data_IF_798239055048
#
_entry.id   IF_798239055048
#
_cell.length_a   1.000
_cell.length_b   1.000
_cell.length_c   1.000
_cell.angle_alpha   90.00
_cell.angle_beta   90.00
_cell.angle_gamma   90.00
#
_symmetry.space_group_name_H-M   'P 1'
#
loop_
_entity.id
_entity.type
_entity.pdbx_description
1 polymer ?
#
# COMPACT_ATOMS: atom_id res chain seq x y z
N UNK A 1 16.78 -56.21 -12.86
CA UNK A 1 18.13 -56.27 -12.21
C UNK A 1 18.01 -55.07 -11.32
N UNK A 2 17.56 -54.67 -10.61
CA UNK A 2 17.53 -53.93 -9.63
C UNK A 2 18.58 -53.20 -8.36
N UNK A 3 19.58 -52.71 -8.79
CA UNK A 3 21.08 -52.14 -8.70
C UNK A 3 20.89 -52.02 -7.21
N UNK A 4 21.57 -52.90 -6.45
CA UNK A 4 22.17 -53.67 -5.42
C UNK A 4 22.53 -52.58 -4.54
N UNK A 5 23.57 -51.39 -5.30
CA UNK A 5 24.35 -50.51 -4.35
C UNK A 5 23.05 -49.29 -4.45
N UNK A 6 22.43 -49.19 -5.35
CA UNK A 6 21.16 -48.15 -4.77
C UNK A 6 20.39 -48.34 -3.40
N UNK A 7 20.29 -49.49 -3.49
CA UNK A 7 19.20 -50.20 -3.09
C UNK A 7 19.70 -50.14 -1.21
N UNK A 8 21.05 -50.43 -1.15
CA UNK A 8 21.72 -50.60 0.00
C UNK A 8 21.87 -48.98 0.51
N UNK A 9 22.30 -48.04 -0.33
CA UNK A 9 21.81 -46.57 -0.07
C UNK A 9 20.71 -46.07 0.49
N UNK A 10 19.62 -46.44 0.14
CA UNK A 10 18.36 -46.05 0.11
C UNK A 10 18.20 -47.13 1.98
N UNK A 11 18.61 -47.90 1.71
CA UNK A 11 18.24 -48.23 3.03
C UNK A 11 19.23 -47.42 4.62
N UNK A 12 20.52 -47.15 3.97
CA UNK A 12 21.14 -46.78 4.74
C UNK A 12 20.33 -45.32 5.23
N UNK A 13 20.42 -44.53 4.15
CA UNK A 13 19.70 -42.98 4.58
C UNK A 13 18.20 -43.42 5.31
N UNK A 14 17.69 -44.08 4.58
CA UNK A 14 16.25 -44.39 5.38
C UNK A 14 16.21 -45.26 7.36
N UNK A 15 17.57 -45.25 7.67
CA UNK A 15 18.01 -45.39 8.86
C UNK A 15 18.55 -43.81 9.28
N UNK A 16 19.10 -43.32 8.82
CA UNK A 16 20.14 -42.49 9.41
C UNK A 16 18.73 -41.17 9.78
N UNK A 17 17.93 -40.93 8.88
CA UNK A 17 16.84 -39.83 8.64
C UNK A 17 16.19 -40.17 10.54
N UNK A 18 16.00 -41.02 10.86
CA UNK A 18 15.59 -41.85 12.43
C UNK A 18 16.45 -41.08 13.48
N UNK A 19 17.56 -41.04 13.58
CA UNK A 19 19.10 -41.04 13.79
C UNK A 19 18.92 -39.35 13.99
N UNK A 20 18.83 -38.72 13.33
CA UNK A 20 19.10 -37.65 13.19
C UNK A 20 18.05 -36.54 13.98
N UNK A 21 18.63 -35.51 14.79
CA UNK A 21 17.99 -34.70 15.56
C UNK A 21 16.86 -33.72 14.59
N UNK A 22 15.64 -34.29 14.90
CA UNK A 22 14.51 -33.23 13.90
C UNK A 22 15.36 -31.74 13.99
N UNK A 23 14.96 -30.55 12.69
CA UNK A 23 15.50 -29.84 12.85
C UNK A 23 14.73 -28.75 13.62
N UNK A 24 14.89 -28.87 15.01
CA UNK A 24 13.73 -27.50 15.46
C UNK A 24 14.28 -26.24 14.73
N UNK A 25 13.19 -25.89 14.19
CA UNK A 25 13.04 -24.36 13.61
C UNK A 25 12.40 -23.57 14.79
N UNK A 26 13.27 -23.16 15.57
CA UNK A 26 12.76 -22.43 16.21
C UNK A 26 11.77 -21.65 16.22
N UNK A 27 9.95 -21.27 16.27
CA UNK A 27 9.52 -20.39 16.41
C UNK A 27 9.99 -18.93 16.23
N UNK A 28 10.09 -18.45 15.09
CA UNK A 28 10.32 -17.06 15.39
C UNK A 28 9.32 -16.27 16.13
N UNK A 29 10.15 -15.73 17.50
CA UNK A 29 9.61 -14.70 18.39
C UNK A 29 9.42 -13.26 17.63
N UNK A 30 8.61 -13.24 17.15
CA UNK A 30 8.08 -11.92 17.11
C UNK A 30 7.68 -10.98 17.99
N UNK A 31 6.97 -11.49 19.41
CA UNK A 31 6.90 -10.67 20.37
C UNK A 31 7.62 -9.31 20.80
N UNK A 32 7.35 -8.51 20.70
CA UNK A 32 7.34 -6.88 21.10
C UNK A 32 8.43 -6.47 19.65
N UNK A 33 8.68 -7.30 19.00
CA UNK A 33 9.31 -6.82 17.77
C UNK A 33 8.66 -6.34 16.57
N UNK A 34 7.51 -6.91 16.56
CA UNK A 34 6.28 -6.20 15.95
C UNK A 34 5.24 -5.10 16.26
N UNK A 35 5.86 -3.80 16.96
CA UNK A 35 4.65 -2.95 17.00
C UNK A 35 3.55 -2.31 16.14
N UNK A 36 2.26 -3.26 15.99
CA UNK A 36 1.22 -2.85 15.81
C UNK A 36 0.92 -1.75 15.91
N UNK A 37 1.39 -0.54 15.36
CA UNK A 37 1.15 0.90 16.32
C UNK A 37 -0.28 1.42 15.48
N UNK A 38 -1.00 0.88 14.85
CA UNK A 38 -2.36 1.56 14.68
C UNK A 38 -3.42 0.15 13.99
N UNK A 39 -3.90 -0.78 15.38
CA UNK A 39 -5.36 -1.10 14.96
C UNK A 39 -6.26 -1.07 16.25
N UNK A 40 -7.58 -0.33 16.12
CA UNK A 40 -8.36 0.07 17.16
C UNK A 40 -9.17 -1.16 17.12
N UNK A 41 -9.53 -2.18 17.32
CA UNK A 41 -10.00 -3.35 17.48
C UNK A 41 -11.69 -2.62 18.18
N UNK A 42 -12.92 -1.99 17.95
CA UNK A 42 -14.10 -2.10 17.88
C UNK A 42 -15.09 -2.95 17.88
N UNK A 43 -15.91 -3.25 18.59
CA UNK A 43 -16.52 -4.09 19.06
C UNK A 43 -18.04 -3.61 18.32
N UNK A 44 -17.94 -3.74 17.14
CA UNK A 44 -19.73 -3.13 16.25
C UNK A 44 -21.09 -3.52 17.35
N UNK A 45 -20.92 -5.08 17.68
CA UNK A 45 -22.04 -5.52 17.66
C UNK A 45 -21.64 -6.37 18.34
N UNK A 46 -22.70 -6.35 19.98
CA UNK A 46 -23.12 -7.03 20.74
C UNK A 46 -24.87 -7.90 21.21
N UNK A 47 -25.40 -9.01 20.91
CA UNK A 47 -26.36 -8.99 20.72
C UNK A 47 -26.77 -9.96 20.09
N UNK A 48 -28.36 -10.69 20.44
CA UNK A 48 -28.54 -12.07 20.05
C UNK A 48 -29.29 -12.12 18.55
N UNK A 49 -29.08 -12.71 17.63
CA UNK A 49 -29.90 -12.96 16.37
C UNK A 49 -31.84 -13.48 16.93
N UNK A 50 -32.31 -13.01 17.00
CA UNK A 50 -33.90 -13.19 17.13
C UNK A 50 -34.36 -13.11 16.01
N UNK A 51 -34.49 -14.39 15.12
CA UNK A 51 -35.32 -14.86 13.86
C UNK A 51 -36.95 -14.43 14.21
N UNK A 52 -37.07 -12.88 13.95
CA UNK A 52 -38.89 -12.45 13.34
C UNK A 52 -39.42 -12.95 11.86
N UNK A 53 -40.49 -13.43 12.33
CA UNK A 53 -41.01 -14.59 10.99
C UNK A 53 -41.38 -13.17 10.11
N UNK A 54 -41.10 -12.54 9.05
CA UNK A 54 -41.43 -11.63 8.01
C UNK A 54 -41.32 -12.21 7.20
N UNK A 55 -42.53 -12.47 6.32
CA UNK A 55 -42.57 -12.76 4.67
C UNK A 55 -41.43 -11.98 3.93
N UNK A 56 -40.35 -12.26 3.34
CA UNK A 56 -39.34 -11.77 2.85
C UNK A 56 -39.72 -10.79 1.65
N UNK A 57 -40.03 -9.57 1.86
CA UNK A 57 -39.84 -8.28 1.46
C UNK A 57 -38.49 -7.86 0.79
N UNK A 58 -37.71 -8.79 -0.48
CA UNK A 58 -36.53 -8.34 -0.94
C UNK A 58 -36.55 -6.88 -1.96
N UNK A 59 -36.09 -5.85 -0.88
CA UNK A 59 -35.83 -4.34 -1.44
C UNK A 59 -34.27 -4.58 -1.80
N UNK A 60 -34.38 -3.89 -3.01
CA UNK A 60 -32.84 -3.75 -3.86
C UNK A 60 -32.22 -2.47 -2.42
N UNK A 61 -30.97 -2.90 -2.20
CA UNK A 61 -30.30 -1.81 -1.27
C UNK A 61 -29.92 -1.18 -2.23
N UNK A 62 -30.96 -0.03 -2.13
CA UNK A 62 -31.22 1.65 -2.44
C UNK A 62 -29.96 2.58 -1.46
N UNK A 63 -29.16 2.94 -1.52
CA UNK A 63 -27.96 3.51 -0.85
C UNK A 63 -27.20 2.45 -0.10
N UNK A 64 -26.08 2.66 -0.96
CA UNK A 64 -24.60 2.28 -0.56
C UNK A 64 -24.68 3.47 0.79
N UNK A 65 -25.03 2.55 2.22
CA UNK A 65 -24.58 2.98 3.57
C UNK A 65 -24.11 4.06 3.33
N UNK A 66 -24.38 5.50 3.96
CA UNK A 66 -23.67 6.68 4.39
C UNK A 66 -22.45 5.81 5.40
N UNK A 67 -21.52 5.56 4.56
CA UNK A 67 -20.10 5.18 5.23
C UNK A 67 -19.87 6.27 5.88
N UNK A 68 -20.30 6.44 7.26
CA UNK A 68 -20.09 7.66 7.94
C UNK A 68 -18.70 8.29 8.08
N UNK A 69 -18.47 9.91 7.51
CA UNK A 69 -17.37 10.24 7.37
C UNK A 69 -16.11 10.00 8.00
N UNK A 70 -15.49 8.52 7.67
CA UNK A 70 -14.35 8.36 8.12
C UNK A 70 -13.50 9.26 7.73
N UNK A 71 -12.83 10.34 8.40
CA UNK A 71 -12.01 11.08 7.18
C UNK A 71 -10.80 10.37 6.71
N UNK A 72 -10.66 10.40 5.56
CA UNK A 72 -10.15 9.78 4.43
C UNK A 72 -8.95 10.33 4.71
N UNK A 73 -7.60 9.22 5.40
CA UNK A 73 -6.47 9.81 5.09
C UNK A 73 -5.97 10.29 3.72
N UNK A 74 -4.86 11.56 4.03
CA UNK A 74 -4.35 11.83 2.72
C UNK A 74 -3.62 10.77 1.97
N UNK A 75 -3.13 9.58 2.25
CA UNK A 75 -2.83 8.64 1.17
C UNK A 75 -3.98 8.13 0.62
N UNK A 76 -5.03 7.36 1.60
CA UNK A 76 -6.04 6.67 1.38
C UNK A 76 -7.14 7.51 0.51
N UNK A 77 -6.72 8.98 0.34
CA UNK A 77 -7.54 9.82 -0.90
C UNK A 77 -6.59 9.73 -1.89
N UNK A 78 -5.37 9.96 -1.64
CA UNK A 78 -4.20 9.56 -3.03
C UNK A 78 -4.47 8.49 -3.34
N UNK A 79 -4.53 7.11 -3.20
CA UNK A 79 -4.97 5.85 -3.59
C UNK A 79 -6.43 5.54 -4.05
N UNK A 80 -7.74 6.14 -3.74
CA UNK A 80 -8.49 5.99 -4.35
C UNK A 80 -8.25 7.05 -5.79
N UNK A 81 -8.10 8.31 -6.05
CA UNK A 81 -7.79 8.92 -6.91
C UNK A 81 -6.21 8.27 -8.06
N UNK A 82 -5.95 7.65 -7.75
CA UNK A 82 -5.09 6.49 -8.68
C UNK A 82 -5.38 5.38 -9.05
N UNK A 83 -6.25 4.89 -8.50
CA UNK A 83 -6.97 3.81 -8.87
C UNK A 83 -8.38 4.29 -9.76
N UNK A 84 -8.83 5.95 -9.75
CA UNK A 84 -10.05 6.01 -11.06
C UNK A 84 -9.01 6.27 -11.78
N UNK A 85 -7.90 6.72 -11.80
CA UNK A 85 -7.13 7.21 -13.35
C UNK A 85 -6.17 5.45 -13.88
N UNK A 86 -5.86 4.70 -12.80
CA UNK A 86 -5.45 3.78 -13.22
C UNK A 86 -5.86 3.00 -12.75
N UNK A 87 -6.41 1.49 -14.33
CA UNK A 87 -7.07 0.13 -14.08
C UNK A 87 -6.28 -0.94 -13.77
N UNK A 88 -5.21 -0.46 -13.52
CA UNK A 88 -4.20 -1.79 -13.25
C UNK A 88 -3.97 -2.48 -11.90
N UNK A 89 -3.51 -3.16 -11.68
CA UNK A 89 -3.11 -3.91 -9.82
C UNK A 89 -2.37 -2.87 -9.09
N UNK A 90 -3.34 -1.63 -8.41
CA UNK A 90 -1.88 -1.51 -7.45
C UNK A 90 -2.07 -2.78 -6.16
N UNK A 91 -0.19 -2.71 -5.63
CA UNK A 91 -0.43 -3.88 -4.33
C UNK A 91 0.09 -3.19 -3.25
N UNK A 92 0.09 -3.61 -2.19
CA UNK A 92 0.54 -2.95 -0.83
C UNK A 92 1.73 -2.19 -0.82
N UNK A 93 2.84 -2.79 -1.64
CA UNK A 93 4.00 -2.49 -1.68
C UNK A 93 4.16 -0.87 -2.03
N UNK A 94 3.21 -0.44 -3.59
CA UNK A 94 2.86 0.42 -4.08
C UNK A 94 2.84 1.79 -2.95
N UNK A 95 1.95 1.51 -1.64
CA UNK A 95 1.53 2.04 -0.88
C UNK A 95 2.55 2.86 -0.09
N UNK A 96 3.26 2.11 0.13
CA UNK A 96 4.69 2.18 1.07
C UNK A 96 5.52 3.62 0.28
N UNK A 97 5.27 3.44 -1.02
CA UNK A 97 6.51 4.28 -2.02
C UNK A 97 5.72 5.04 -2.49
N UNK A 98 4.50 5.24 -2.27
CA UNK A 98 3.34 6.54 -2.80
C UNK A 98 3.47 7.45 -1.34
N UNK A 99 3.82 6.76 -0.21
CA UNK A 99 3.71 7.83 0.92
C UNK A 99 4.93 8.23 1.19
N UNK A 100 6.15 7.60 1.08
CA UNK A 100 7.80 8.17 1.00
C UNK A 100 8.03 9.57 -0.07
N UNK A 101 7.30 9.20 -1.37
CA UNK A 101 6.90 10.22 -2.16
C UNK A 101 6.15 11.51 -1.90
N UNK A 102 5.36 11.20 -1.54
CA UNK A 102 4.52 12.09 -0.56
C UNK A 102 5.48 13.22 0.05
N UNK A 103 5.47 12.50 1.64
CA UNK A 103 6.89 12.96 2.60
C UNK A 103 7.74 13.76 1.45
N UNK A 104 8.32 13.21 0.38
CA UNK A 104 9.67 13.84 0.06
C UNK A 104 9.20 15.03 -0.35
N UNK A 105 7.94 15.31 -1.14
CA UNK A 105 7.79 16.24 -2.30
C UNK A 105 7.04 17.23 -1.12
N UNK A 106 6.46 17.09 -0.08
CA UNK A 106 6.17 17.89 1.01
C UNK A 106 7.16 18.59 1.63
N UNK A 107 7.76 18.17 1.98
CA UNK A 107 9.28 18.64 2.39
C UNK A 107 9.95 19.54 1.83
N UNK A 108 9.94 19.50 0.17
CA UNK A 108 10.09 20.23 -0.74
C UNK A 108 9.63 21.85 -0.54
N UNK A 109 10.87 22.80 0.36
CA UNK A 109 10.49 24.06 0.30
C UNK A 109 10.34 24.83 -1.02
N UNK A 110 10.80 24.53 -2.35
CA UNK A 110 10.91 25.25 -3.47
C UNK A 110 9.53 24.96 -3.95
N UNK A 111 9.06 23.91 -4.03
CA UNK A 111 7.96 23.32 -4.37
C UNK A 111 6.26 23.95 -3.60
N UNK A 112 7.24 23.83 -2.31
CA UNK A 112 5.84 24.86 -1.56
C UNK A 112 5.49 26.24 -1.86
N UNK A 113 7.08 26.94 -2.15
CA UNK A 113 6.90 27.85 -2.15
C UNK A 113 6.12 28.54 -3.50
N UNK A 114 6.77 27.73 -5.26
CA UNK A 114 5.53 27.61 -5.76
C UNK A 114 4.41 27.52 -5.84
N UNK A 115 4.18 26.46 -5.14
CA UNK A 115 2.80 26.25 -4.92
C UNK A 115 2.03 27.59 -4.01
N UNK A 116 2.19 28.33 -3.45
CA UNK A 116 1.37 29.99 -2.81
C UNK A 116 1.52 30.57 -3.63
N UNK A 117 2.97 30.75 -5.09
CA UNK A 117 3.15 31.92 -5.49
C UNK A 117 2.48 31.80 -6.74
N UNK A 118 2.34 29.99 -7.66
CA UNK A 118 1.85 30.62 -9.08
C UNK A 118 0.73 30.09 -9.16
N UNK A 119 0.28 30.45 -10.46
CA UNK A 119 -1.01 30.03 -10.91
C UNK A 119 -1.67 28.34 -10.74
N UNK A 120 -2.46 28.00 -10.10
CA UNK A 120 -2.83 26.30 -10.16
C UNK A 120 -2.40 25.84 -11.59
N UNK A 121 -2.93 26.31 -12.31
CA UNK A 121 -2.24 25.72 -13.90
C UNK A 121 -1.13 25.19 -14.23
N UNK A 122 -0.08 26.34 -14.13
CA UNK A 122 1.28 26.51 -13.73
C UNK A 122 1.95 25.63 -12.99
N UNK A 123 1.72 25.57 -11.49
CA UNK A 123 1.86 24.67 -10.93
C UNK A 123 1.54 23.09 -11.63
N UNK A 124 0.59 22.82 -11.78
CA UNK A 124 0.40 20.94 -12.21
C UNK A 124 0.86 20.78 -13.16
N UNK A 125 1.12 21.95 -14.31
CA UNK A 125 1.71 21.62 -15.83
C UNK A 125 3.06 21.42 -16.01
N UNK A 126 3.55 22.35 -14.95
CA UNK A 126 5.21 22.50 -15.55
C UNK A 126 6.12 22.47 -13.59
N UNK A 127 5.57 22.77 -12.87
CA UNK A 127 6.60 22.78 -11.75
C UNK A 127 6.31 21.27 -11.09
N UNK A 128 4.98 20.89 -11.16
CA UNK A 128 4.78 19.83 -10.34
C UNK A 128 5.88 18.39 -10.81
N UNK A 129 5.40 18.78 -11.84
CA UNK A 129 5.92 17.46 -12.98
C UNK A 129 7.55 17.36 -13.28
N UNK A 130 8.25 18.48 -12.95
CA UNK A 130 9.84 18.80 -12.49
C UNK A 130 10.22 18.08 -11.43
N UNK A 131 9.48 18.41 -10.23
CA UNK A 131 9.55 18.44 -9.05
C UNK A 131 9.31 16.72 -8.44
N UNK A 132 8.35 16.30 -9.13
CA UNK A 132 8.07 14.68 -9.03
C UNK A 132 9.29 13.96 -9.86
N UNK A 133 9.55 14.41 -11.42
CA UNK A 133 10.40 13.44 -11.63
C UNK A 133 11.53 13.47 -10.64
N UNK A 134 11.98 14.44 -10.33
CA UNK A 134 13.18 14.58 -9.44
C UNK A 134 13.51 14.10 -7.92
N UNK A 135 12.16 13.85 -7.71
CA UNK A 135 12.06 12.75 -6.50
C UNK A 135 11.86 11.34 -6.63
N UNK A 136 11.23 10.97 -7.56
CA UNK A 136 11.12 10.01 -8.09
C UNK A 136 12.38 8.71 -8.53
N UNK A 137 13.43 10.11 -8.95
CA UNK A 137 14.91 9.40 -9.87
C UNK A 137 15.56 9.01 -8.08
N UNK A 138 15.11 10.29 -7.39
CA UNK A 138 16.47 9.94 -6.49
C UNK A 138 15.80 8.82 -5.83
N UNK A 139 14.22 8.79 -5.48
CA UNK A 139 13.96 7.52 -4.68
C UNK A 139 14.18 5.95 -5.03
N UNK A 140 13.83 6.08 -6.35
CA UNK A 140 14.73 5.40 -7.35
C UNK A 140 16.04 5.07 -7.43
N UNK A 141 16.76 5.63 -7.20
CA UNK A 141 18.62 5.57 -6.85
C UNK A 141 18.43 4.97 -5.33
N UNK A 142 17.49 5.61 -4.08
CA UNK A 142 17.73 5.11 -3.07
C UNK A 142 17.24 3.38 -2.87
N UNK A 143 15.91 3.39 -3.51
CA UNK A 143 15.41 1.63 -3.82
C UNK A 143 14.87 1.36 -5.02
N UNK A 144 15.64 0.84 -5.85
CA UNK A 144 15.49 0.47 -7.23
C UNK A 144 14.34 -0.30 -7.53
N UNK A 145 14.33 -1.66 -6.40
CA UNK A 145 13.52 -2.43 -6.46
C UNK A 145 11.98 -1.83 -6.61
N UNK A 146 11.84 -1.44 -5.24
CA UNK A 146 10.90 -1.00 -5.05
C UNK A 146 9.61 0.38 -5.96
N UNK A 147 10.82 0.92 -6.97
CA UNK A 147 10.13 1.81 -7.84
C UNK A 147 10.49 1.73 -9.35
N UNK A 148 11.24 0.61 -9.50
CA UNK A 148 11.24 0.08 -10.93
C UNK A 148 9.61 -0.40 -12.00
N UNK A 149 8.78 -0.42 -11.00
CA UNK A 149 7.10 -0.82 -11.45
C UNK A 149 7.07 0.37 -11.63
N UNK A 150 7.07 1.62 -11.22
CA UNK A 150 6.78 3.28 -11.16
C UNK A 150 7.08 3.63 -12.73
N UNK A 151 8.32 3.30 -12.96
CA UNK A 151 9.01 3.41 -14.24
C UNK A 151 8.57 2.60 -15.64
N UNK A 152 8.16 1.27 -15.24
CA UNK A 152 8.22 0.92 -16.38
C UNK A 152 6.83 0.92 -16.47
N UNK A 153 5.63 1.38 -16.10
CA UNK A 153 4.53 1.79 -16.38
C UNK A 153 4.00 3.29 -16.41
N UNK A 154 4.18 3.78 -17.89
CA UNK A 154 4.17 5.50 -18.15
C UNK A 154 2.52 5.56 -17.35
N UNK A 155 1.65 4.63 -17.71
CA UNK A 155 -0.31 5.29 -17.24
C UNK A 155 0.00 4.89 -15.65
N UNK A 156 1.09 4.00 -15.17
CA UNK A 156 1.16 4.25 -13.21
C UNK A 156 1.64 5.53 -12.71
N UNK A 157 2.68 5.73 -13.42
CA UNK A 157 3.51 6.92 -13.20
C UNK A 157 2.62 8.37 -13.59
N UNK A 158 1.91 8.72 -14.15
CA UNK A 158 0.76 9.68 -14.81
C UNK A 158 -0.17 9.85 -13.72
N UNK A 159 -0.63 8.05 -13.27
CA UNK A 159 -1.41 8.52 -12.13
C UNK A 159 -1.09 9.00 -11.17
N UNK A 160 -0.16 8.26 -10.61
CA UNK A 160 0.69 9.04 -8.96
C UNK A 160 0.92 10.47 -9.07
N UNK A 161 1.64 10.61 -10.06
CA UNK A 161 2.10 11.67 -10.18
C UNK A 161 0.73 12.78 -10.86
N UNK A 162 -0.50 12.63 -11.19
CA UNK A 162 -1.49 13.43 -11.21
C UNK A 162 -2.17 13.46 -9.90
N UNK A 163 -2.15 12.40 -9.01
CA UNK A 163 -2.94 12.39 -7.84
C UNK A 163 -1.95 13.38 -6.75
N UNK A 164 -0.97 12.90 -6.54
CA UNK A 164 -0.13 13.62 -5.64
C UNK A 164 -0.22 15.13 -5.97
N UNK A 165 -0.05 15.50 -7.35
CA UNK A 165 0.12 16.75 -7.51
C UNK A 165 -1.15 17.48 -6.82
N UNK A 166 -2.63 16.96 -7.46
CA UNK A 166 -3.77 17.75 -6.57
C UNK A 166 -4.13 17.59 -4.82
N UNK A 167 -3.87 16.63 -4.39
CA UNK A 167 -3.32 16.89 -2.99
C UNK A 167 -2.55 17.52 -2.77
N UNK A 168 -1.31 17.70 -2.71
CA UNK A 168 0.05 18.27 -2.55
C UNK A 168 -0.21 19.60 -2.49
N UNK A 169 -1.06 20.08 -3.66
CA UNK A 169 -1.16 21.52 -4.18
C UNK A 169 -2.24 22.01 -2.90
N UNK A 170 -3.06 21.45 -2.61
CA UNK A 170 -4.51 21.66 -1.58
C UNK A 170 -3.61 21.66 -0.28
N UNK A 171 -3.05 20.85 -0.09
CA UNK A 171 -2.24 20.39 1.60
C UNK A 171 -1.41 22.26 1.80
N UNK A 172 -0.07 22.35 0.84
CA UNK A 172 0.36 23.70 0.79
C UNK A 172 -0.12 24.43 1.07
N UNK A 173 -1.09 25.14 0.62
CA UNK A 173 -2.43 25.80 0.72
C UNK A 173 -2.93 26.21 1.80
N UNK A 174 -3.60 24.99 2.13
CA UNK A 174 -4.27 24.83 3.54
C UNK A 174 -3.31 25.37 4.89
N UNK A 175 -2.21 24.97 5.12
CA UNK A 175 -1.56 25.05 5.84
C UNK A 175 -1.34 26.73 6.68
N UNK A 176 -2.07 27.77 5.99
CA UNK A 176 -2.06 29.19 6.09
C UNK A 176 -2.96 29.18 7.40
N UNK A 177 -3.23 28.65 7.96
CA UNK A 177 -3.67 28.65 9.50
C UNK A 177 -3.38 28.25 11.07
#
# INVERSE_FOLDING_TARGET
MFDKDMHKEYLFLSYLIGLLPGETEDPIDLDGKLKLEYYKLQKTFEGEIRLENVDGQYVPATSKSAQGNRQKSTLDEILEKINEKYKGEFKDSDRVMIGALHDKLIADKKLESSARTSDPRIFVESIFPAAFGTAAMESFMESQESYSALFEDQSKYNAVMSALAGVIYRKMRQTTT
#
